data_IF_418368528950
#
_entry.id   IF_418368528950
#
_cell.length_a   1.000
_cell.length_b   1.000
_cell.length_c   1.000
_cell.angle_alpha   90.00
_cell.angle_beta   90.00
_cell.angle_gamma   90.00
#
_symmetry.space_group_name_H-M   'P 1'
#
loop_
_entity.id
_entity.type
_entity.pdbx_description
1 polymer ?
#
# COMPACT_ATOMS: atom_id res chain seq x y z
N UNK A 1 -25.33 -37.47 -23.01
CA UNK A 1 -25.86 -36.21 -22.47
C UNK A 1 -25.41 -36.79 -21.30
N UNK A 2 -24.23 -36.41 -20.54
CA UNK A 2 -23.55 -36.37 -19.41
C UNK A 2 -24.76 -35.14 -18.54
N UNK A 3 -25.58 -35.55 -17.35
CA UNK A 3 -26.16 -34.20 -16.43
C UNK A 3 -24.28 -33.76 -16.13
N UNK A 4 -24.69 -32.15 -16.01
CA UNK A 4 -23.65 -31.32 -15.65
C UNK A 4 -23.88 -31.20 -13.76
N UNK A 5 -22.91 -31.99 -12.85
CA UNK A 5 -23.29 -32.22 -11.58
C UNK A 5 -23.32 -30.92 -11.20
N UNK A 6 -24.72 -30.32 -10.08
CA UNK A 6 -24.95 -29.20 -9.82
C UNK A 6 -23.40 -28.36 -9.06
N UNK A 7 -22.95 -27.57 -9.49
CA UNK A 7 -22.10 -26.56 -9.02
C UNK A 7 -22.70 -26.32 -6.90
N UNK A 8 -21.78 -26.52 -6.73
CA UNK A 8 -21.74 -26.11 -4.97
C UNK A 8 -22.30 -24.66 -4.53
N UNK A 9 -23.53 -24.81 -3.91
CA UNK A 9 -24.32 -23.15 -3.88
C UNK A 9 -23.31 -22.40 -3.19
N UNK A 10 -23.02 -21.72 -3.36
CA UNK A 10 -22.21 -19.93 -2.50
C UNK A 10 -22.43 -20.69 -1.27
N UNK A 11 -21.31 -20.41 -0.47
CA UNK A 11 -21.31 -20.62 1.48
C UNK A 11 -22.16 -19.24 1.28
N UNK A 12 -23.30 -19.73 2.03
CA UNK A 12 -24.39 -18.19 2.56
C UNK A 12 -23.35 -17.74 4.20
N UNK A 13 -22.97 -16.58 3.62
CA UNK A 13 -23.37 -15.16 4.50
C UNK A 13 -22.75 -15.12 5.97
N UNK A 14 -22.38 -16.59 6.45
CA UNK A 14 -21.41 -16.32 7.97
C UNK A 14 -20.48 -15.93 8.25
N UNK A 15 -19.80 -15.35 6.98
CA UNK A 15 -18.71 -14.15 7.38
C UNK A 15 -18.72 -12.93 7.31
N UNK A 16 -19.65 -12.18 7.60
CA UNK A 16 -20.27 -11.13 7.66
C UNK A 16 -19.85 -10.54 9.10
N UNK A 17 -20.17 -11.14 10.21
CA UNK A 17 -19.94 -10.90 11.46
C UNK A 17 -18.23 -10.43 11.55
N UNK A 18 -17.50 -11.59 11.30
CA UNK A 18 -16.06 -10.91 11.64
C UNK A 18 -15.33 -10.00 10.79
N UNK A 19 -16.10 -9.60 9.69
CA UNK A 19 -15.78 -8.19 8.79
C UNK A 19 -15.96 -7.14 9.85
N UNK A 20 -17.36 -7.15 10.08
CA UNK A 20 -17.53 -5.60 10.87
C UNK A 20 -16.65 -5.38 11.95
N UNK A 21 -16.29 -6.24 12.97
CA UNK A 21 -15.38 -6.43 14.01
C UNK A 21 -13.81 -5.99 13.22
N UNK A 22 -13.35 -6.50 12.27
CA UNK A 22 -11.87 -6.24 11.65
C UNK A 22 -12.11 -4.72 11.19
N UNK A 23 -13.18 -4.55 10.84
CA UNK A 23 -13.70 -2.70 10.40
C UNK A 23 -13.99 -2.02 11.99
N UNK A 24 -14.14 -2.12 12.93
CA UNK A 24 -14.44 -1.56 14.13
C UNK A 24 -12.62 -1.45 14.91
N UNK A 25 -11.84 -2.54 14.79
CA UNK A 25 -10.90 -2.36 14.92
C UNK A 25 -9.93 -1.65 14.37
N UNK A 26 -10.01 -1.67 12.79
CA UNK A 26 -9.27 -0.48 12.37
C UNK A 26 -9.84 0.69 12.78
N UNK A 27 -10.60 0.97 12.36
CA UNK A 27 -11.61 2.29 12.67
C UNK A 27 -10.79 2.65 14.12
N UNK A 28 -11.00 1.83 15.07
CA UNK A 28 -10.61 1.78 16.38
C UNK A 28 -8.85 2.53 16.58
N UNK A 29 -8.05 1.76 15.47
CA UNK A 29 -6.54 1.83 15.29
C UNK A 29 -6.74 3.84 14.84
N UNK A 30 -7.08 3.89 13.67
CA UNK A 30 -6.91 4.87 12.80
C UNK A 30 -7.45 6.18 13.94
N UNK A 31 -8.91 6.32 14.70
CA UNK A 31 -8.58 6.90 15.48
C UNK A 31 -8.01 7.60 16.84
N UNK A 32 -7.06 6.59 17.33
CA UNK A 32 -6.38 6.36 18.33
C UNK A 32 -5.12 7.24 17.45
N UNK A 33 -4.85 6.92 16.44
CA UNK A 33 -3.92 7.74 15.48
C UNK A 33 -4.10 8.95 15.87
N UNK A 34 -4.91 9.42 15.10
CA UNK A 34 -5.70 11.05 15.12
C UNK A 34 -6.05 11.33 16.41
N UNK A 35 -6.33 10.76 17.61
CA UNK A 35 -6.54 11.39 18.85
C UNK A 35 -5.34 11.51 18.94
N UNK A 36 -3.93 11.02 18.84
CA UNK A 36 -2.76 10.73 19.37
C UNK A 36 -2.36 12.17 18.96
N UNK A 37 -2.33 12.41 17.96
CA UNK A 37 -1.89 13.86 17.00
C UNK A 37 -2.48 14.90 17.32
N UNK A 38 -3.78 14.56 17.75
CA UNK A 38 -4.92 16.24 18.56
C UNK A 38 -4.35 16.47 19.68
N UNK A 39 -3.86 15.71 20.56
CA UNK A 39 -3.34 15.26 21.73
C UNK A 39 -1.78 16.19 21.67
N UNK A 40 -1.27 15.79 20.65
CA UNK A 40 0.23 16.42 20.55
C UNK A 40 0.43 17.62 19.99
N UNK A 41 -0.69 18.48 19.48
CA UNK A 41 -0.58 19.62 18.69
C UNK A 41 -1.82 20.33 18.76
N UNK A 42 -2.34 20.67 19.89
CA UNK A 42 -3.55 21.19 20.55
C UNK A 42 -4.64 20.83 20.32
N UNK A 43 -4.93 20.39 19.39
CA UNK A 43 -6.81 20.22 19.04
C UNK A 43 -6.17 20.20 17.57
N UNK A 44 -5.22 20.71 16.95
CA UNK A 44 -4.84 21.29 15.53
C UNK A 44 -4.58 19.57 14.79
N UNK A 45 -6.06 19.82 13.56
CA UNK A 45 -5.96 18.45 13.12
C UNK A 45 -4.70 18.73 11.61
N UNK A 46 -4.03 20.14 11.26
CA UNK A 46 -3.14 20.73 10.77
C UNK A 46 -1.85 19.57 11.24
N UNK A 47 -1.54 19.35 12.82
CA UNK A 47 -0.23 18.43 12.82
C UNK A 47 -0.78 17.01 12.20
N UNK A 48 -1.89 16.78 11.90
CA UNK A 48 -1.41 14.79 11.23
C UNK A 48 -0.93 15.39 10.02
N UNK A 49 -0.38 16.73 9.44
CA UNK A 49 -0.30 16.67 7.84
C UNK A 49 0.85 16.99 7.76
N UNK A 50 1.77 17.05 9.15
CA UNK A 50 3.08 17.21 9.37
C UNK A 50 3.87 18.46 8.91
N UNK A 51 3.49 19.79 8.56
CA UNK A 51 4.28 21.08 8.30
C UNK A 51 5.12 21.36 8.99
N UNK A 52 6.16 21.94 8.32
CA UNK A 52 7.30 22.03 8.52
C UNK A 52 7.99 23.21 8.99
N UNK A 53 8.89 23.52 10.24
CA UNK A 53 8.97 25.23 10.85
C UNK A 53 10.03 25.90 11.09
N UNK A 54 10.82 25.41 9.69
CA UNK A 54 12.39 25.72 9.40
C UNK A 54 12.82 26.60 8.23
N UNK A 55 13.48 27.76 7.67
CA UNK A 55 13.68 28.34 6.52
C UNK A 55 13.32 27.81 5.53
N UNK A 56 13.58 26.36 5.13
CA UNK A 56 13.90 26.01 3.97
C UNK A 56 12.82 25.85 3.60
N UNK A 57 11.43 25.97 4.46
CA UNK A 57 9.90 25.46 4.25
C UNK A 57 9.20 26.67 4.52
N UNK A 58 9.47 27.72 4.99
CA UNK A 58 8.91 28.97 5.39
C UNK A 58 7.48 29.37 4.46
N UNK A 59 8.07 29.66 3.20
CA UNK A 59 7.50 30.01 2.20
C UNK A 59 6.26 29.38 1.96
N UNK A 60 6.48 27.54 1.94
CA UNK A 60 5.28 26.74 2.04
C UNK A 60 4.70 26.66 2.83
N UNK A 61 4.75 27.23 4.46
CA UNK A 61 3.85 26.80 5.25
C UNK A 61 3.25 28.58 5.46
N UNK A 62 3.74 29.21 4.99
CA UNK A 62 3.06 30.37 5.01
C UNK A 62 1.85 30.53 4.15
N UNK A 63 2.17 29.95 2.34
CA UNK A 63 1.43 29.34 1.82
C UNK A 63 0.17 28.81 2.47
N UNK A 64 0.23 27.42 3.30
CA UNK A 64 -0.78 26.83 3.67
C UNK A 64 -1.22 27.74 4.88
N UNK A 65 -1.11 28.88 5.29
CA UNK A 65 -1.65 29.48 6.91
C UNK A 65 -2.67 30.39 5.82
N UNK A 66 -1.95 30.99 4.99
CA UNK A 66 -2.98 32.17 3.91
C UNK A 66 -3.96 32.00 3.19
N UNK A 67 -3.76 30.14 2.89
CA UNK A 67 -4.67 29.39 2.37
C UNK A 67 -5.52 29.13 3.38
N UNK A 68 -5.14 28.46 4.45
CA UNK A 68 -6.26 28.31 5.21
C UNK A 68 -6.80 29.53 6.38
N UNK A 69 -6.92 30.74 5.98
CA UNK A 69 -6.94 32.35 6.89
C UNK A 69 -6.12 32.08 8.11
N UNK A 70 -5.40 31.10 8.77
CA UNK A 70 -5.17 30.53 9.88
C UNK A 70 -3.33 29.90 10.00
N UNK A 71 -3.31 30.49 11.31
CA UNK A 71 -1.78 29.66 11.47
C UNK A 71 -2.17 28.26 11.93
N UNK A 72 -1.17 27.24 11.84
CA UNK A 72 -1.13 25.85 11.67
C UNK A 72 -0.05 25.56 12.75
N UNK A 73 -0.34 24.34 13.27
CA UNK A 73 0.35 23.15 14.21
C UNK A 73 1.45 22.49 13.31
N UNK A 74 2.85 23.28 13.55
CA UNK A 74 4.08 22.73 12.64
C UNK A 74 4.90 21.45 13.50
N UNK A 75 5.71 20.84 12.76
CA UNK A 75 6.91 20.38 13.36
C UNK A 75 7.91 20.70 13.05
N UNK A 76 9.49 20.37 14.16
CA UNK A 76 10.45 21.83 14.27
C UNK A 76 11.13 20.60 13.17
N UNK A 77 11.30 19.82 12.18
CA UNK A 77 11.67 19.24 11.02
C UNK A 77 10.98 19.80 9.65
N UNK A 78 11.66 19.59 8.87
CA UNK A 78 11.19 20.00 7.35
C UNK A 78 9.86 19.88 7.31
N UNK A 79 9.02 18.64 7.68
CA UNK A 79 7.77 18.02 7.64
C UNK A 79 7.67 17.10 7.20
N UNK A 80 6.79 16.31 6.34
CA UNK A 80 6.61 14.86 5.99
C UNK A 80 5.72 14.92 4.75
N UNK A 81 5.45 13.75 3.85
CA UNK A 81 5.31 14.15 2.70
C UNK A 81 3.21 14.42 2.50
N UNK A 82 2.40 14.33 3.65
CA UNK A 82 1.31 15.06 4.17
C UNK A 82 0.92 16.00 3.50
N UNK A 83 2.02 17.01 3.89
CA UNK A 83 1.92 18.35 3.18
C UNK A 83 1.83 18.84 1.66
N UNK A 84 2.72 17.81 0.90
CA UNK A 84 2.34 17.98 -0.43
C UNK A 84 1.17 17.52 -0.62
N UNK A 85 0.36 16.00 -0.15
CA UNK A 85 -0.28 15.89 -0.34
C UNK A 85 -1.31 16.62 -0.08
N UNK A 86 -1.49 17.66 0.99
CA UNK A 86 -2.37 18.76 1.35
C UNK A 86 -2.57 19.49 0.15
N UNK A 87 -1.15 19.80 -0.47
CA UNK A 87 -1.32 21.27 -1.39
C UNK A 87 -1.36 20.29 -3.07
N UNK A 88 -1.58 19.16 -3.49
CA UNK A 88 -2.02 18.70 -4.37
C UNK A 88 -3.52 17.93 -4.25
N UNK A 89 -4.40 18.27 -3.20
CA UNK A 89 -5.96 17.87 -2.47
C UNK A 89 -6.59 19.23 -3.27
N UNK A 90 -5.60 20.66 -3.14
CA UNK A 90 -6.03 21.87 -3.39
C UNK A 90 -6.35 22.07 -5.11
N UNK A 91 -5.52 21.19 -5.12
CA UNK A 91 -5.50 21.06 -7.42
C UNK A 91 -4.94 19.87 -8.03
N UNK A 92 -5.77 18.81 -7.75
CA UNK A 92 -4.91 17.12 -7.71
C UNK A 92 -5.04 17.27 -9.43
N UNK A 93 -5.20 17.88 -10.39
CA UNK A 93 -5.34 17.81 -12.00
C UNK A 93 -4.09 19.13 -12.05
N UNK A 94 -3.62 19.49 -11.60
CA UNK A 94 -2.47 21.05 -11.93
C UNK A 94 -3.12 21.86 -12.48
N UNK A 95 -4.65 21.77 -12.53
CA UNK A 95 -5.09 23.33 -13.41
C UNK A 95 -4.74 24.90 -13.45
N UNK A 96 -4.13 24.84 -11.72
CA UNK A 96 -3.67 26.16 -11.69
C UNK A 96 -2.29 25.81 -11.04
N UNK A 97 -0.98 25.36 -12.00
CA UNK A 97 -0.12 25.30 -11.03
C UNK A 97 0.90 26.05 -10.27
N UNK A 98 0.71 27.11 -10.84
CA UNK A 98 1.42 28.45 -9.96
C UNK A 98 0.86 28.54 -8.67
N UNK A 99 -0.42 28.18 -8.30
CA UNK A 99 -0.98 28.83 -7.26
C UNK A 99 -0.30 27.53 -6.19
N UNK A 100 -0.39 26.26 -6.44
CA UNK A 100 -0.05 25.24 -5.84
C UNK A 100 1.37 24.56 -5.67
N UNK A 101 1.31 23.93 -6.97
CA UNK A 101 2.53 23.18 -7.34
C UNK A 101 3.61 23.82 -7.56
N UNK A 102 4.17 24.75 -7.11
CA UNK A 102 5.09 25.64 -6.94
C UNK A 102 5.80 25.61 -5.50
N UNK A 103 4.96 25.28 -4.92
CA UNK A 103 5.50 25.27 -2.82
C UNK A 103 5.86 23.11 -3.29
N UNK A 104 6.24 22.76 -4.49
CA UNK A 104 6.35 21.79 -4.08
C UNK A 104 7.76 21.48 -4.17
N UNK A 105 8.58 20.30 -3.16
CA UNK A 105 10.07 20.25 -3.78
C UNK A 105 10.53 19.81 -5.18
N UNK A 106 9.65 18.49 -5.60
CA UNK A 106 10.01 17.64 -6.69
C UNK A 106 8.68 17.54 -7.21
N UNK A 107 7.92 18.50 -8.26
CA UNK A 107 6.76 18.68 -8.41
C UNK A 107 6.15 17.96 -9.16
N UNK A 108 7.41 17.07 -10.20
CA UNK A 108 7.02 15.70 -10.75
C UNK A 108 7.30 14.97 -10.33
N UNK A 109 8.16 14.37 -9.29
CA UNK A 109 7.63 13.02 -8.56
C UNK A 109 6.62 13.01 -8.09
N UNK A 110 6.09 14.22 -7.07
CA UNK A 110 5.51 14.40 -6.08
C UNK A 110 4.00 13.79 -6.57
N UNK A 111 3.52 14.35 -7.88
CA UNK A 111 2.57 14.44 -8.79
C UNK A 111 2.21 13.27 -9.11
N UNK A 112 3.19 12.52 -9.02
CA UNK A 112 2.73 10.85 -9.86
C UNK A 112 1.76 10.25 -8.86
N UNK A 113 1.38 10.56 -7.68
CA UNK A 113 0.42 9.81 -6.99
C UNK A 113 -0.38 10.31 -7.01
N UNK A 114 -1.62 10.84 -7.62
CA UNK A 114 -2.63 11.47 -7.98
C UNK A 114 -4.03 11.17 -7.28
N UNK A 115 -3.96 9.58 -7.06
CA UNK A 115 -5.23 9.52 -6.09
C UNK A 115 -5.40 9.44 -4.93
N UNK A 116 -4.47 9.40 -3.90
CA UNK A 116 -4.73 10.06 -2.93
C UNK A 116 -5.14 11.47 -2.97
N UNK A 117 -4.31 12.23 -3.06
CA UNK A 117 -5.19 13.62 -3.40
C UNK A 117 -6.38 14.06 -3.95
N UNK A 118 -6.92 13.18 -5.10
CA UNK A 118 -7.98 13.36 -5.90
C UNK A 118 -9.15 12.98 -4.32
N UNK A 119 -8.90 11.90 -4.20
CA UNK A 119 -10.20 11.34 -3.13
C UNK A 119 -10.10 12.04 -2.13
N UNK A 120 -8.92 12.53 -1.33
CA UNK A 120 -9.19 13.42 -0.10
C UNK A 120 -9.61 15.07 -0.89
N UNK A 121 -9.21 15.65 -1.77
CA UNK A 121 -9.86 17.00 -2.34
C UNK A 121 -10.97 17.07 -2.98
N UNK A 122 -11.40 15.75 -3.30
CA UNK A 122 -12.72 15.08 -3.94
C UNK A 122 -12.66 15.68 -5.11
N UNK A 123 -11.53 15.84 -5.55
CA UNK A 123 -11.08 16.33 -7.28
C UNK A 123 -10.59 17.61 -7.00
N UNK A 124 -10.52 18.47 -6.06
CA UNK A 124 -10.49 19.85 -5.90
C UNK A 124 -11.65 21.09 -5.54
N UNK A 125 -12.77 20.06 -5.12
CA UNK A 125 -13.89 20.88 -4.73
C UNK A 125 -14.06 21.15 -3.43
N UNK A 126 -13.36 20.23 -2.83
CA UNK A 126 -13.40 20.89 -1.78
C UNK A 126 -12.43 21.81 -0.91
N UNK A 127 -13.27 22.83 0.19
CA UNK A 127 -11.99 24.08 0.92
C UNK A 127 -11.16 23.37 1.46
N UNK A 128 -10.18 24.27 1.61
CA UNK A 128 -8.88 24.13 2.00
C UNK A 128 -9.15 23.35 3.71
N UNK A 129 -9.61 24.34 4.84
CA UNK A 129 -9.77 23.40 5.77
C UNK A 129 -10.57 22.10 5.91
N UNK A 130 -11.51 21.66 5.10
CA UNK A 130 -12.01 20.91 4.19
C UNK A 130 -11.24 19.25 4.18
N UNK A 131 -10.36 19.76 3.26
CA UNK A 131 -9.12 19.03 2.99
C UNK A 131 -8.56 17.99 3.91
N UNK A 132 -8.04 19.22 4.83
CA UNK A 132 -7.52 18.76 6.21
C UNK A 132 -8.19 16.73 7.00
N UNK A 133 -9.72 17.13 6.91
CA UNK A 133 -10.27 15.82 7.43
C UNK A 133 -10.66 15.05 6.55
N UNK A 134 -10.58 15.19 5.01
CA UNK A 134 -10.93 14.47 4.06
C UNK A 134 -9.73 13.30 4.06
N UNK A 135 -8.81 14.22 3.86
CA UNK A 135 -7.18 13.60 4.20
C UNK A 135 -7.60 12.00 5.20
N UNK A 136 -7.48 12.25 6.39
CA UNK A 136 -7.45 11.97 7.47
C UNK A 136 -8.58 10.97 7.13
N UNK A 137 -9.91 11.42 6.93
CA UNK A 137 -11.05 10.07 6.94
C UNK A 137 -11.05 9.24 5.47
N UNK A 138 -10.21 9.70 4.60
CA UNK A 138 -10.00 8.77 3.42
C UNK A 138 -8.40 7.65 3.71
N UNK A 139 -7.41 8.54 4.61
CA UNK A 139 -6.80 6.67 5.67
C UNK A 139 -7.34 6.26 6.42
N UNK A 140 -8.36 6.38 7.26
CA UNK A 140 -9.09 5.52 7.99
C UNK A 140 -9.91 4.69 7.01
N UNK A 141 -10.81 5.13 6.14
CA UNK A 141 -11.46 4.35 5.41
C UNK A 141 -10.31 3.27 4.15
N UNK A 142 -9.43 3.45 4.10
CA UNK A 142 -8.65 2.84 3.68
C UNK A 142 -8.26 1.85 4.73
N UNK A 143 -7.45 2.29 5.51
CA UNK A 143 -7.63 1.50 7.28
C UNK A 143 -8.46 0.05 7.08
N UNK A 144 -9.55 0.43 7.10
CA UNK A 144 -10.65 -0.29 7.48
C UNK A 144 -10.83 -1.14 5.89
N UNK A 145 -10.71 -0.77 4.86
CA UNK A 145 -10.96 -1.10 3.75
C UNK A 145 -9.78 -2.77 3.47
N UNK A 146 -8.40 -2.04 3.70
CA UNK A 146 -7.25 -3.21 3.88
C UNK A 146 -7.19 -4.23 4.85
N UNK A 147 -8.10 -4.02 6.46
CA UNK A 147 -8.32 -4.82 7.05
C UNK A 147 -8.73 -5.84 6.58
N UNK A 148 -10.17 -5.32 6.10
CA UNK A 148 -11.43 -6.71 5.33
C UNK A 148 -10.50 -7.09 4.33
N UNK A 149 -9.35 -6.55 3.22
CA UNK A 149 -9.46 -7.31 2.11
C UNK A 149 -8.59 -8.60 2.50
N UNK A 150 -7.61 -7.80 3.81
CA UNK A 150 -6.22 -8.86 4.70
C UNK A 150 -7.09 -9.87 4.94
N UNK A 151 -8.03 -9.70 5.97
CA UNK A 151 -8.82 -10.66 6.65
C UNK A 151 -9.36 -11.35 5.65
N UNK A 152 -9.87 -11.66 4.44
CA UNK A 152 -10.48 -12.24 3.37
C UNK A 152 -9.51 -12.98 2.80
N UNK A 153 -8.08 -12.25 2.40
CA UNK A 153 -6.69 -13.40 1.82
C UNK A 153 -6.60 -14.18 2.89
N UNK A 154 -6.49 -13.52 4.20
CA UNK A 154 -6.07 -15.04 4.98
C UNK A 154 -6.98 -15.67 5.17
N UNK A 155 -8.56 -16.00 5.17
CA UNK A 155 -9.15 -17.10 5.41
C UNK A 155 -9.10 -17.87 3.99
N UNK A 156 -8.83 -17.09 2.51
CA UNK A 156 -8.76 -17.89 1.63
C UNK A 156 -7.50 -18.37 1.39
N UNK A 157 -6.36 -18.14 2.16
CA UNK A 157 -5.00 -18.98 2.59
C UNK A 157 -5.29 -19.89 3.49
N UNK A 158 -6.15 -20.29 4.35
CA UNK A 158 -6.61 -20.71 5.03
C UNK A 158 -6.41 -20.77 6.62
N UNK A 159 -6.03 -19.19 6.61
CA UNK A 159 -6.19 -18.76 8.11
C UNK A 159 -7.55 -18.19 8.71
N UNK A 160 -7.36 -17.66 9.46
CA UNK A 160 -8.26 -17.01 10.42
C UNK A 160 -8.25 -15.34 9.70
N UNK A 161 -10.12 -14.65 9.82
CA UNK A 161 -10.26 -13.43 9.59
C UNK A 161 -9.36 -12.44 10.52
N UNK A 162 -8.68 -12.74 11.52
CA UNK A 162 -8.22 -11.93 12.68
C UNK A 162 -6.80 -11.84 12.06
N UNK A 163 -6.13 -12.78 11.24
CA UNK A 163 -4.66 -12.32 10.64
C UNK A 163 -5.03 -11.13 9.71
N UNK A 164 -6.12 -10.66 8.97
CA UNK A 164 -6.38 -8.86 8.87
C UNK A 164 -6.23 -7.82 9.55
N UNK A 165 -5.91 -8.03 10.75
CA UNK A 165 -4.92 -7.38 11.66
C UNK A 165 -3.38 -6.72 11.25
N UNK A 166 -2.85 -7.97 10.84
CA UNK A 166 -1.57 -7.67 10.36
C UNK A 166 -1.56 -6.40 9.46
N UNK A 167 -2.98 -5.86 8.58
CA UNK A 167 -2.86 -4.52 8.12
C UNK A 167 -2.69 -2.99 8.70
N UNK A 168 -3.55 -2.89 9.69
CA UNK A 168 -3.74 -2.02 10.49
C UNK A 168 -2.50 -2.02 11.95
N UNK A 169 -1.83 -2.88 12.37
CA UNK A 169 -0.92 -2.69 13.09
C UNK A 169 0.40 -3.31 12.64
N UNK A 170 0.63 -3.03 11.43
CA UNK A 170 1.47 -2.79 10.84
C UNK A 170 2.11 -1.15 10.84
N UNK A 171 3.71 -1.65 11.56
CA UNK A 171 3.87 -0.04 11.82
C UNK A 171 3.98 0.76 10.60
N UNK A 172 5.16 0.23 9.33
CA UNK A 172 4.96 1.28 8.26
C UNK A 172 3.45 1.65 7.91
N UNK A 173 1.82 1.24 8.04
CA UNK A 173 0.76 1.64 7.74
C UNK A 173 1.21 2.27 8.66
N UNK A 174 0.68 2.44 10.08
CA UNK A 174 0.77 3.13 10.95
C UNK A 174 1.49 4.68 10.92
N UNK A 175 2.96 4.36 10.41
CA UNK A 175 3.78 5.65 10.19
C UNK A 175 3.38 6.12 8.58
N UNK A 176 2.98 5.34 8.17
CA UNK A 176 1.93 6.37 6.69
C UNK A 176 1.15 6.52 6.79
N UNK A 177 -0.18 6.37 7.65
CA UNK A 177 -1.31 7.02 8.33
C UNK A 177 -0.40 8.40 9.12
N UNK A 178 0.25 8.51 10.15
CA UNK A 178 0.59 9.68 11.08
C UNK A 178 1.31 10.43 10.21
N UNK A 179 1.64 9.97 8.91
CA UNK A 179 2.57 11.32 8.08
C UNK A 179 1.18 11.65 7.19
N UNK A 180 0.09 11.47 6.97
CA UNK A 180 -1.11 11.68 6.28
C UNK A 180 -0.64 11.13 4.85
N UNK A 181 0.68 10.00 4.64
CA UNK A 181 0.65 9.56 3.37
C UNK A 181 -0.63 8.90 2.54
N UNK A 182 -0.34 8.60 1.18
CA UNK A 182 -0.68 7.88 0.21
C UNK A 182 -0.76 5.96 0.30
N UNK A 183 0.16 6.04 0.72
CA UNK A 183 0.67 4.49 0.74
C UNK A 183 -0.48 3.72 1.63
N UNK A 184 -1.23 3.73 2.36
CA UNK A 184 -2.21 3.51 3.00
C UNK A 184 -3.31 3.08 1.74
N UNK A 185 -3.82 3.99 1.28
CA UNK A 185 -4.71 4.07 0.10
C UNK A 185 -4.32 2.68 -0.84
N UNK A 186 -2.64 3.17 -1.19
CA UNK A 186 -2.00 2.04 -2.29
C UNK A 186 -1.88 0.77 -2.07
N UNK A 187 -1.57 0.69 -0.93
CA UNK A 187 -1.57 -1.03 -0.46
C UNK A 187 -2.67 -1.60 -0.14
N UNK A 188 -3.81 -0.89 0.22
CA UNK A 188 -5.24 -1.14 0.58
C UNK A 188 -5.92 -1.68 -0.87
N UNK A 189 -5.75 -1.28 -2.20
CA UNK A 189 -5.94 -0.98 -3.54
C UNK A 189 -5.60 -2.26 -3.97
N UNK A 190 -3.98 -2.53 -3.48
CA UNK A 190 -3.00 -3.45 -3.84
C UNK A 190 -3.87 -5.15 -2.96
N UNK A 191 -3.99 -4.74 -1.89
CA UNK A 191 -4.84 -5.91 -1.44
C UNK A 191 -6.45 -6.73 -2.15
N UNK A 192 -7.09 -5.45 -2.50
CA UNK A 192 -8.26 -5.28 -3.26
C UNK A 192 -8.15 -6.30 -4.73
N UNK A 193 -7.01 -5.62 -5.06
CA UNK A 193 -6.63 -6.44 -6.65
C UNK A 193 -6.16 -7.72 -6.27
N UNK A 194 -5.04 -8.59 -4.95
CA UNK A 194 -4.97 -9.43 -4.93
C UNK A 194 -5.90 -10.17 -5.09
N UNK A 195 -7.26 -9.89 -3.92
CA UNK A 195 -8.51 -10.63 -3.90
C UNK A 195 -9.66 -10.53 -5.34
N UNK A 196 -9.79 -9.75 -5.67
CA UNK A 196 -10.20 -9.96 -6.56
C UNK A 196 -9.56 -11.07 -7.90
N UNK A 197 -8.18 -10.68 -8.18
CA UNK A 197 -7.20 -11.62 -9.12
C UNK A 197 -8.03 -13.20 -8.40
N UNK A 198 -7.61 -13.80 -7.20
CA UNK A 198 -7.96 -15.07 -6.69
C UNK A 198 -9.33 -15.61 -6.67
N UNK A 199 -10.61 -14.65 -6.79
CA UNK A 199 -11.43 -14.64 -6.86
C UNK A 199 -12.02 -14.83 -8.28
N UNK A 200 -10.82 -15.00 -9.11
CA UNK A 200 -11.21 -14.90 -10.58
C UNK A 200 -11.94 -13.81 -11.43
N UNK A 201 -12.29 -12.36 -10.55
CA UNK A 201 -12.47 -11.45 -11.19
C UNK A 201 -11.52 -10.35 -12.03
N UNK A 202 -11.22 -10.39 -12.87
CA UNK A 202 -9.97 -10.11 -13.71
C UNK A 202 -10.34 -8.63 -14.12
N UNK A 203 -11.62 -8.32 -14.22
CA UNK A 203 -11.62 -6.76 -14.71
C UNK A 203 -11.46 -6.02 -13.21
N UNK A 204 -12.18 -6.24 -11.99
CA UNK A 204 -12.46 -5.93 -11.17
C UNK A 204 -10.54 -5.77 -10.61
N UNK A 205 -9.98 -6.57 -10.71
CA UNK A 205 -8.35 -6.61 -10.32
C UNK A 205 -7.75 -5.49 -10.94
N UNK A 206 -7.76 -5.20 -12.15
CA UNK A 206 -7.15 -4.70 -13.18
C UNK A 206 -7.39 -3.36 -12.34
N UNK A 207 -8.61 -3.06 -12.54
CA UNK A 207 -9.40 -1.43 -12.01
C UNK A 207 -8.54 -1.54 -10.57
N UNK A 208 -8.24 -2.05 -9.59
CA UNK A 208 -7.91 -2.51 -8.00
C UNK A 208 -6.02 -1.85 -8.50
N UNK A 209 -5.71 -2.59 -8.91
CA UNK A 209 -4.30 -2.45 -9.47
C UNK A 209 -4.06 -0.89 -9.96
N UNK A 210 -4.68 -0.84 -11.14
CA UNK A 210 -4.95 0.33 -11.46
C UNK A 210 -4.78 1.82 -10.29
N UNK A 211 -5.98 1.85 -9.50
CA UNK A 211 -6.02 2.23 -8.62
C UNK A 211 -4.58 2.76 -7.33
N UNK A 212 -3.90 1.53 -6.69
CA UNK A 212 -3.40 1.03 -6.11
C UNK A 212 -1.63 1.62 -6.67
N UNK A 213 -1.60 1.77 -7.92
CA UNK A 213 -0.43 2.71 -8.75
C UNK A 213 -0.52 3.76 -8.88
N UNK A 214 -1.67 4.37 -9.15
CA UNK A 214 -1.77 5.82 -8.58
C UNK A 214 -2.00 6.40 -7.92
N UNK A 215 -2.37 5.89 -6.34
CA UNK A 215 -1.82 5.95 -5.53
C UNK A 215 -0.11 6.09 -4.63
N UNK A 216 0.35 5.30 -5.47
CA UNK A 216 1.75 5.07 -5.21
C UNK A 216 2.21 4.01 -6.16
N UNK A 217 3.31 4.67 -6.91
CA UNK A 217 3.79 4.42 -7.95
C UNK A 217 4.80 3.06 -7.55
N UNK A 218 5.01 2.51 -6.69
CA UNK A 218 5.81 1.64 -6.24
C UNK A 218 4.97 0.29 -6.13
N UNK A 219 3.88 0.53 -5.93
CA UNK A 219 3.44 -0.69 -6.44
C UNK A 219 2.93 -1.10 -7.62
N UNK A 220 3.94 -1.02 -8.46
CA UNK A 220 3.93 -1.36 -9.73
C UNK A 220 4.86 -2.42 -9.44
N UNK A 221 5.73 -2.38 -8.39
CA UNK A 221 6.85 -3.79 -8.46
C UNK A 221 5.87 -4.56 -7.30
N UNK A 222 5.03 -3.86 -6.49
CA UNK A 222 4.09 -5.45 -6.21
C UNK A 222 2.85 -5.84 -7.45
N UNK A 223 2.44 -5.23 -8.28
CA UNK A 223 1.59 -5.94 -9.41
C UNK A 223 2.94 -6.89 -10.63
N UNK A 224 4.30 -6.62 -10.68
CA UNK A 224 5.40 -7.13 -10.94
C UNK A 224 5.58 -8.28 -10.47
N UNK A 225 5.42 -8.49 -9.31
CA UNK A 225 5.29 -9.95 -8.43
C UNK A 225 4.44 -11.08 -9.04
N UNK A 226 3.18 -10.06 -8.63
CA UNK A 226 1.76 -10.99 -8.62
C UNK A 226 1.64 -11.37 -10.77
N UNK A 227 2.52 -10.35 -11.51
CA UNK A 227 2.60 -11.18 -12.99
C UNK A 227 3.60 -12.22 -13.06
N UNK A 228 4.80 -11.99 -12.30
CA UNK A 228 5.72 -13.44 -11.94
C UNK A 228 4.67 -14.27 -11.85
N UNK A 229 4.27 -14.18 -10.64
CA UNK A 229 3.41 -15.72 -9.70
C UNK A 229 2.33 -16.10 -10.52
N UNK A 230 2.07 -15.13 -11.35
CA UNK A 230 1.02 -15.32 -12.66
C UNK A 230 1.52 -16.20 -13.73
N UNK A 231 2.60 -15.91 -14.57
CA UNK A 231 3.49 -16.34 -15.89
C UNK A 231 3.84 -17.75 -14.95
N UNK A 232 4.17 -17.92 -14.03
CA UNK A 232 4.93 -19.02 -13.06
C UNK A 232 3.91 -20.34 -13.13
N UNK A 233 2.63 -19.95 -12.48
CA UNK A 233 1.37 -20.61 -11.95
C UNK A 233 0.92 -21.12 -13.55
N UNK A 234 0.52 -20.30 -14.47
CA UNK A 234 -0.69 -20.75 -15.60
C UNK A 234 0.59 -20.33 -16.74
N UNK A 235 1.91 -20.34 -17.21
CA UNK A 235 2.59 -20.18 -17.84
C UNK A 235 2.02 -19.15 -19.35
N UNK A 236 1.13 -18.24 -18.75
CA UNK A 236 0.37 -17.57 -19.76
C UNK A 236 1.01 -16.10 -19.07
N UNK A 237 1.15 -15.37 -19.89
CA UNK A 237 1.69 -13.68 -20.45
C UNK A 237 0.70 -12.94 -19.06
N UNK A 238 0.30 -12.63 -18.07
CA UNK A 238 -0.66 -11.73 -17.98
C UNK A 238 -1.01 -10.31 -18.68
N UNK A 239 -0.88 -9.96 -20.00
CA UNK A 239 -0.58 -8.85 -20.43
C UNK A 239 -1.25 -7.78 -20.19
N UNK A 240 -2.86 -7.72 -20.00
CA UNK A 240 -4.15 -7.04 -19.45
C UNK A 240 -3.77 -6.76 -18.23
N UNK A 241 -3.23 -7.28 -17.17
CA UNK A 241 -3.24 -7.40 -15.94
C UNK A 241 -2.20 -6.69 -15.62
N UNK A 242 -1.03 -6.44 -16.52
CA UNK A 242 0.01 -5.60 -15.78
C UNK A 242 0.53 -3.92 -16.65
N UNK A 243 -0.07 -4.26 -18.12
CA UNK A 243 0.16 -3.11 -18.98
C UNK A 243 -0.96 -2.08 -18.42
N UNK A 244 -2.28 -2.58 -18.26
CA UNK A 244 -3.30 -1.24 -18.00
C UNK A 244 -2.92 -0.46 -17.09
N UNK A 245 -2.17 -1.05 -15.56
CA UNK A 245 -2.15 -0.22 -14.57
C UNK A 245 -0.60 0.56 -15.30
N UNK A 246 -0.02 0.02 -15.26
CA UNK A 246 1.51 0.55 -15.78
C UNK A 246 1.57 1.72 -16.86
N UNK A 247 0.31 1.23 -18.18
CA UNK A 247 0.28 2.79 -19.09
C UNK A 247 -0.66 3.77 -18.52
N UNK A 248 -1.75 3.35 -17.44
CA UNK A 248 -2.27 4.57 -16.81
C UNK A 248 -1.07 5.38 -15.87
N UNK A 249 -0.40 4.88 -15.12
CA UNK A 249 0.76 5.35 -14.21
C UNK A 249 1.71 6.61 -15.61
N UNK A 250 1.93 6.03 -16.62
CA UNK A 250 3.05 6.16 -17.51
C UNK A 250 1.88 7.72 -18.27
N UNK A 251 0.85 7.35 -18.35
CA UNK A 251 -0.08 8.57 -18.98
C UNK A 251 -0.05 9.51 -18.14
N UNK A 252 -0.55 9.16 -16.83
CA UNK A 252 -0.71 10.70 -15.70
C UNK A 252 1.10 11.29 -15.56
N UNK A 253 1.81 10.07 -15.74
CA UNK A 253 3.47 10.99 -15.74
C UNK A 253 3.90 11.58 -17.03
N UNK A 254 3.22 10.91 -18.18
CA UNK A 254 3.46 12.15 -19.33
C UNK A 254 2.34 13.30 -19.20
N UNK A 255 1.29 13.51 -18.61
CA UNK A 255 0.27 14.73 -18.52
C UNK A 255 0.86 15.34 -17.17
N UNK A 256 1.32 15.02 -16.14
CA UNK A 256 1.70 16.01 -15.19
C UNK A 256 3.54 16.66 -16.04
N UNK A 257 4.01 16.22 -16.67
CA UNK A 257 5.29 16.53 -17.10
C UNK A 257 5.01 17.65 -18.01
N UNK A 258 4.17 17.26 -18.98
CA UNK A 258 3.09 18.26 -20.33
C UNK A 258 2.88 20.36 -18.86
N UNK A 259 2.63 19.69 -17.91
CA UNK A 259 1.82 20.60 -17.10
C UNK A 259 2.66 21.00 -16.65
N UNK A 260 3.57 20.76 -15.38
CA UNK A 260 4.28 21.02 -14.12
C UNK A 260 5.35 21.43 -15.07
N UNK A 261 5.98 22.07 -16.17
CA UNK A 261 7.03 22.84 -16.73
C UNK A 261 8.30 22.51 -16.43
N UNK A 262 9.07 21.53 -17.06
CA UNK A 262 10.47 20.94 -16.63
C UNK A 262 11.89 21.56 -16.12
N UNK A 263 11.38 23.23 -15.89
CA UNK A 263 12.63 23.78 -15.96
C UNK A 263 13.58 23.46 -14.88
N UNK A 264 12.99 23.35 -14.04
CA UNK A 264 14.58 23.24 -12.55
C UNK A 264 14.57 21.61 -12.81
N UNK A 265 16.02 21.97 -13.10
CA UNK A 265 16.71 20.72 -13.11
C UNK A 265 17.12 20.49 -11.45
N UNK A 266 15.76 20.04 -10.04
CA UNK A 266 15.93 20.06 -9.27
C UNK A 266 17.08 18.59 -9.04
N UNK A 267 18.03 18.80 -8.47
CA UNK A 267 19.03 17.20 -8.26
C UNK A 267 17.68 15.96 -7.54
N UNK A 268 17.59 15.43 -8.21
CA UNK A 268 17.28 14.33 -7.81
C UNK A 268 17.70 13.33 -6.55
N UNK A 269 17.12 13.41 -5.70
CA UNK A 269 18.05 12.81 -4.57
C UNK A 269 18.14 11.24 -4.73
N UNK A 270 19.42 10.65 -5.37
CA UNK A 270 19.15 9.34 -5.47
C UNK A 270 18.80 8.62 -4.19
N UNK A 271 17.40 8.10 -4.27
CA UNK A 271 16.87 6.90 -3.27
C UNK A 271 17.54 5.63 -3.20
N UNK A 272 18.39 5.64 -4.41
CA UNK A 272 19.32 4.04 -4.82
C UNK A 272 20.47 4.35 -4.62
N UNK A 273 21.38 3.40 -3.71
CA UNK A 273 22.70 3.06 -3.37
C UNK A 273 22.78 1.77 -3.80
N UNK A 274 24.09 1.35 -4.15
CA UNK A 274 25.13 -0.28 -3.88
C UNK A 274 24.12 -1.07 -2.98
N UNK A 275 23.86 -2.25 -3.72
CA UNK A 275 22.87 -3.48 -2.90
C UNK A 275 23.98 -3.60 -1.11
N UNK A 276 22.51 -3.19 -0.41
CA UNK A 276 23.04 -3.21 0.93
C UNK A 276 24.04 -2.17 1.47
N UNK A 277 24.36 -1.27 0.69
CA UNK A 277 25.02 0.64 1.05
C UNK A 277 24.30 1.04 2.44
N UNK A 278 23.07 1.23 2.05
CA UNK A 278 22.34 2.24 2.78
C UNK A 278 22.15 0.92 4.24
N UNK A 279 22.11 -0.28 4.01
CA UNK A 279 22.12 -0.80 5.57
C UNK A 279 23.33 -0.72 6.49
N UNK A 280 24.55 -1.00 5.63
CA UNK A 280 25.89 -0.70 6.34
C UNK A 280 26.25 0.29 6.78
N UNK A 281 26.10 1.58 6.09
CA UNK A 281 25.87 2.53 6.00
C UNK A 281 24.91 3.27 7.19
N UNK A 282 24.10 2.88 7.73
CA UNK A 282 22.86 3.26 9.29
C UNK A 282 23.46 2.37 10.15
N UNK A 283 24.02 1.22 10.26
CA UNK A 283 24.07 0.32 11.60
C UNK A 283 24.84 1.12 12.73
N UNK A 284 25.44 1.97 12.80
CA UNK A 284 26.26 2.49 14.10
C UNK A 284 25.22 3.50 14.66
N UNK A 285 24.09 4.33 13.47
CA UNK A 285 23.15 4.96 14.49
C UNK A 285 21.74 3.86 14.64
N UNK A 286 21.52 2.78 14.53
CA UNK A 286 21.11 2.02 14.95
C UNK A 286 21.65 1.11 16.54
N UNK A 287 22.39 1.08 16.37
CA UNK A 287 23.62 0.51 17.48
C UNK A 287 23.30 1.63 19.06
N UNK A 288 23.31 2.66 18.68
CA UNK A 288 23.00 4.00 19.57
C UNK A 288 21.52 4.22 19.65
N UNK A 289 20.50 3.35 19.52
CA UNK A 289 19.17 3.39 19.84
C UNK A 289 18.46 2.17 19.71
N UNK A 290 18.50 1.37 20.78
CA UNK A 290 17.52 0.23 21.08
C UNK A 290 16.35 0.08 20.30
N UNK A 291 15.65 0.85 19.92
CA UNK A 291 14.14 1.07 19.79
C UNK A 291 14.41 0.75 18.48
N UNK A 292 15.25 1.77 17.38
CA UNK A 292 15.37 1.47 16.55
C UNK A 292 15.85 0.39 15.42
N UNK A 293 16.91 -0.09 16.89
CA UNK A 293 17.27 -1.40 16.31
C UNK A 293 16.70 -2.64 16.17
N UNK A 294 15.61 -2.49 17.54
CA UNK A 294 14.67 -3.59 17.39
C UNK A 294 13.75 -3.82 16.19
N UNK A 295 13.14 -2.69 15.88
CA UNK A 295 12.24 -2.35 14.96
C UNK A 295 13.18 -3.05 13.14
N UNK A 296 14.10 -2.67 13.30
CA UNK A 296 15.05 -2.63 11.81
C UNK A 296 15.47 -4.06 11.77
N UNK A 297 16.02 -4.88 12.81
CA UNK A 297 16.21 -6.36 13.24
C UNK A 297 14.72 -6.91 12.50
N UNK A 298 13.94 -6.37 13.15
CA UNK A 298 12.67 -7.48 12.66
C UNK A 298 11.93 -7.15 11.53
N UNK A 299 12.49 -5.86 10.73
CA UNK A 299 11.83 -6.06 9.18
C UNK A 299 13.18 -6.89 8.59
N UNK A 300 14.28 -6.44 8.70
CA UNK A 300 15.23 -7.69 7.59
C UNK A 300 15.28 -8.78 7.80
N UNK A 301 14.97 -9.41 9.50
CA UNK A 301 14.35 -10.80 9.67
C UNK A 301 13.37 -11.53 8.88
N UNK A 302 12.40 -10.29 8.59
CA UNK A 302 10.93 -11.16 8.38
C UNK A 302 10.82 -11.37 6.86
N UNK A 303 12.29 -10.27 5.68
CA UNK A 303 12.13 -10.67 4.53
C UNK A 303 13.40 -12.07 4.19
N UNK A 304 14.05 -12.51 4.64
CA UNK A 304 14.85 -13.28 4.17
C UNK A 304 13.04 -14.79 4.63
N UNK A 305 12.35 -14.71 5.77
CA UNK A 305 11.39 -15.28 5.93
C UNK A 305 10.36 -15.63 5.23
N UNK A 306 9.81 -14.19 4.81
CA UNK A 306 9.01 -13.95 3.36
C UNK A 306 9.44 -14.53 2.05
N UNK A 307 10.91 -14.44 2.06
CA UNK A 307 10.94 -15.42 0.85
C UNK A 307 10.85 -16.76 0.95
N UNK A 308 11.76 -17.32 1.97
CA UNK A 308 11.19 -18.76 2.16
C UNK A 308 10.03 -19.21 2.28
N UNK A 309 8.74 -18.25 2.71
CA UNK A 309 7.35 -18.51 2.93
C UNK A 309 7.13 -18.75 1.22
N UNK A 310 7.23 -17.77 0.82
CA UNK A 310 6.84 -17.81 -0.48
C UNK A 310 7.37 -18.79 -1.55
N UNK A 311 8.32 -19.22 -1.23
CA UNK A 311 8.78 -20.49 -1.56
C UNK A 311 8.20 -21.72 -1.56
N UNK A 312 8.03 -21.67 -0.15
CA UNK A 312 7.38 -23.34 0.86
C UNK A 312 5.71 -23.09 0.38
N UNK A 313 5.05 -21.49 -0.36
CA UNK A 313 3.57 -21.56 -0.19
C UNK A 313 3.73 -20.73 -1.17
N UNK A 314 3.24 -20.93 -2.61
CA UNK A 314 3.54 -19.62 -3.33
C UNK A 314 2.22 -19.78 -3.38
N UNK A 315 1.79 -18.04 -3.30
CA UNK A 315 0.58 -17.16 -3.48
C UNK A 315 0.68 -16.07 -4.08
N UNK A 316 -0.10 -15.28 -4.84
CA UNK A 316 0.36 -13.93 -5.60
C UNK A 316 0.21 -13.04 -3.67
N UNK A 317 -0.33 -13.06 -3.29
CA UNK A 317 0.06 -11.87 -1.59
C UNK A 317 1.53 -11.66 -1.49
N UNK A 318 2.16 -13.28 -1.35
CA UNK A 318 3.73 -13.28 -1.26
C UNK A 318 4.35 -12.75 -2.12
N UNK A 319 4.10 -13.59 -3.47
CA UNK A 319 4.99 -12.91 -4.74
C UNK A 319 5.22 -11.36 -4.60
N UNK A 320 3.16 -10.79 -4.65
CA UNK A 320 3.82 -8.96 -4.54
C UNK A 320 4.45 -8.46 -3.73
N UNK A 321 4.11 -9.35 -2.60
CA UNK A 321 5.11 -8.29 -1.58
C UNK A 321 6.56 -8.75 -1.60
N UNK A 322 7.28 -9.70 -2.33
CA UNK A 322 8.53 -10.17 -2.56
C UNK A 322 9.47 -9.43 -3.28
N UNK A 323 8.50 -8.38 -4.37
CA UNK A 323 9.13 -7.27 -5.31
C UNK A 323 9.97 -6.11 -4.41
N UNK A 324 9.06 -5.95 -2.99
CA UNK A 324 9.82 -5.30 -2.06
C UNK A 324 11.21 -5.88 -1.67
N UNK A 325 11.63 -6.68 -1.14
CA UNK A 325 12.66 -7.29 -0.76
C UNK A 325 14.16 -6.16 -1.55
N UNK A 326 13.89 -6.90 -2.92
CA UNK A 326 15.26 -6.11 -3.87
C UNK A 326 15.22 -4.77 -3.63
N UNK A 327 14.14 -4.02 -3.94
CA UNK A 327 13.99 -2.52 -3.75
C UNK A 327 14.22 -2.15 -2.13
N UNK A 328 14.52 -2.63 -0.82
CA UNK A 328 14.48 -2.65 0.41
C UNK A 328 16.66 -2.79 0.49
N UNK A 329 17.10 -4.00 -0.01
CA UNK A 329 18.19 -4.08 -0.95
C UNK A 329 19.03 -2.54 -1.23
N UNK A 330 18.23 -2.02 -2.28
CA UNK A 330 18.76 -1.22 -3.30
C UNK A 330 18.49 0.27 -2.79
N UNK A 331 17.82 0.53 -1.57
CA UNK A 331 17.47 1.46 -0.53
C UNK A 331 18.97 2.41 -0.63
N UNK A 332 19.25 3.63 -0.18
CA UNK A 332 20.32 4.45 0.08
C UNK A 332 20.34 4.60 1.97
N UNK A 333 21.64 4.84 2.65
CA UNK A 333 21.39 5.59 3.50
C UNK A 333 20.13 6.47 4.37
N UNK A 334 19.37 7.12 3.32
CA UNK A 334 19.13 8.48 3.82
C UNK A 334 17.41 7.23 4.13
N UNK A 335 17.05 6.53 3.86
CA UNK A 335 15.65 5.59 4.08
C UNK A 335 16.46 4.18 5.40
N UNK A 336 17.02 4.11 5.78
CA UNK A 336 17.35 3.18 6.56
C UNK A 336 18.06 3.91 7.78
N UNK A 337 18.34 5.25 7.59
CA UNK A 337 18.37 5.70 8.89
C UNK A 337 17.65 6.36 10.06
N UNK A 338 16.57 6.36 8.81
CA UNK A 338 15.09 7.00 9.46
C UNK A 338 14.19 5.37 9.60
N UNK A 339 13.95 4.72 10.69
CA UNK A 339 12.85 3.03 10.65
C UNK A 339 11.34 3.73 10.38
N UNK A 340 10.99 5.27 10.21
CA UNK A 340 9.49 5.18 9.38
C UNK A 340 10.37 5.13 8.13
N UNK A 341 10.60 5.65 7.59
CA UNK A 341 11.11 5.81 6.41
C UNK A 341 10.78 4.58 5.55
N UNK A 342 11.36 3.19 5.68
CA UNK A 342 12.02 2.01 5.65
C UNK A 342 11.13 1.18 5.97
N UNK A 343 10.54 1.27 7.13
CA UNK A 343 9.03 0.69 7.10
C UNK A 343 8.09 0.79 6.15
N UNK A 344 7.71 1.98 5.72
CA UNK A 344 7.25 2.51 4.77
C UNK A 344 7.21 2.26 3.75
N UNK A 345 8.35 2.18 3.25
CA UNK A 345 8.70 1.66 2.12
C UNK A 345 8.69 0.15 1.50
N UNK A 346 8.52 -1.03 2.76
CA UNK A 346 8.39 -2.12 3.00
C UNK A 346 7.01 -2.83 3.72
N UNK A 347 6.06 -1.98 3.41
CA UNK A 347 4.78 -1.99 4.10
C UNK A 347 4.19 -3.34 3.56
N UNK A 348 4.37 -3.94 2.43
CA UNK A 348 3.76 -5.51 2.15
C UNK A 348 4.30 -6.12 2.21
N UNK A 349 5.81 -6.37 2.87
CA UNK A 349 6.25 -7.56 3.24
C UNK A 349 5.92 -7.87 4.89
N UNK A 350 5.59 -7.00 5.97
CA UNK A 350 5.33 -7.40 7.24
C UNK A 350 3.62 -8.39 6.77
N UNK A 351 2.73 -7.33 6.37
CA UNK A 351 1.53 -7.89 5.85
C UNK A 351 1.58 -9.52 5.16
N UNK A 352 1.62 -8.97 4.16
CA UNK A 352 2.16 -10.87 3.48
C UNK A 352 2.71 -11.60 4.02
N UNK A 353 3.78 -11.17 4.90
CA UNK A 353 4.56 -12.19 5.98
C UNK A 353 3.72 -12.95 7.03
N UNK A 354 2.97 -11.96 7.91
CA UNK A 354 2.35 -12.32 9.15
C UNK A 354 1.02 -13.37 8.42
N UNK A 355 0.24 -12.39 7.27
CA UNK A 355 -0.86 -13.69 7.05
C UNK A 355 -0.40 -14.93 6.30
N UNK A 356 0.88 -14.88 5.22
CA UNK A 356 0.92 -16.34 4.62
C UNK A 356 1.84 -17.13 5.51
N UNK A 357 2.20 -16.98 7.24
CA UNK A 357 3.09 -18.03 7.92
C UNK A 357 1.80 -18.58 8.50
N UNK A 358 1.10 -17.34 9.34
CA UNK A 358 0.13 -18.11 10.12
C UNK A 358 -1.40 -18.80 9.71
N UNK A 359 -1.29 -18.76 8.29
CA UNK A 359 -2.68 -19.46 7.43
C UNK A 359 -2.07 -20.86 7.01
N UNK A 360 -3.08 -22.00 7.86
CA UNK A 360 -2.86 -23.08 7.51
C UNK A 360 -2.16 -23.70 6.33
N UNK A 361 -2.86 -22.97 4.90
CA UNK A 361 -2.46 -23.39 3.63
C UNK A 361 -3.69 -24.41 3.12
N UNK A 362 -4.06 -24.25 2.06
CA UNK A 362 -5.12 -24.98 1.61
C UNK A 362 -4.37 -26.71 1.17
N UNK A 363 -4.96 -27.47 2.20
CA UNK A 363 -4.80 -29.33 1.71
C UNK A 363 -4.77 -29.18 0.56
N UNK A 364 -3.67 -29.51 -0.59
CA UNK A 364 -3.52 -29.89 -1.38
C UNK A 364 -5.14 -30.98 -2.19
N UNK A 365 -6.08 -30.76 -2.55
CA UNK A 365 -6.98 -31.28 -3.13
C UNK A 365 -7.20 -32.01 -4.56
N UNK A 366 -6.06 -31.71 -4.86
CA UNK A 366 -5.62 -32.13 -6.39
C UNK A 366 -5.37 -33.55 -6.32
N UNK A 367 -5.38 -34.31 -5.29
CA UNK A 367 -5.74 -35.45 -5.45
C UNK A 367 -6.41 -36.62 -5.43
N UNK A 368 -7.50 -35.77 -6.12
CA UNK A 368 -9.13 -36.30 -5.54
C UNK A 368 -9.68 -36.26 -7.47
N UNK A 369 -8.72 -36.22 -8.10
CA UNK A 369 -9.41 -36.78 -9.75
C UNK A 369 -8.83 -38.04 -10.17
N UNK A 370 -8.46 -39.24 -9.17
CA UNK A 370 -8.41 -40.31 -9.63
C UNK A 370 -10.04 -41.15 -9.75
N UNK A 371 -10.46 -40.39 -11.11
CA UNK A 371 -11.49 -41.44 -11.44
C UNK A 371 -11.29 -42.88 -10.92
N UNK A 372 -12.41 -43.55 -10.16
CA UNK A 372 -12.40 -44.74 -9.76
C UNK A 372 -12.22 -45.52 -11.16
N UNK A 373 -11.29 -46.34 -11.50
CA UNK A 373 -11.34 -47.15 -12.24
C UNK A 373 -12.44 -48.07 -12.46
N UNK A 374 -13.60 -47.96 -13.17
CA UNK A 374 -14.68 -48.91 -13.16
C UNK A 374 -13.69 -50.09 -14.23
N UNK A 375 -13.53 -51.25 -13.18
CA UNK A 375 -12.99 -52.03 -14.30
C UNK A 375 -14.51 -52.58 -14.71
N UNK A 376 -14.71 -52.87 -15.61
CA UNK A 376 -15.89 -53.67 -16.43
C UNK A 376 -15.32 -55.02 -16.91
N UNK A 377 -14.79 -55.57 -15.80
CA UNK A 377 -15.65 -57.42 -15.87
C UNK A 377 -17.04 -57.46 -16.22
N UNK A 378 -16.99 -57.52 -17.41
CA UNK A 378 -17.84 -58.35 -18.24
C UNK A 378 -17.79 -59.52 -18.98
N UNK A 379 -17.57 -60.84 -17.53
CA UNK A 379 -17.59 -62.06 -18.11
C UNK A 379 -19.33 -62.34 -18.90
N UNK A 380 -18.89 -62.92 -20.51
CA UNK A 380 -20.17 -63.48 -21.16
C UNK A 380 -20.37 -64.69 -20.28
N UNK A 381 -21.88 -65.19 -20.50
CA UNK A 381 -21.75 -66.93 -20.96
C UNK A 381 -22.95 -66.61 -21.72
N UNK A 382 -22.84 -67.59 -22.75
CA UNK A 382 -23.66 -68.75 -23.92
C UNK A 382 -24.74 -67.55 -24.64
#
# INVERSE_FOLDING_TARGET
>A
MRDPSPCPAPATDSTRPGERTLIAAAIIVGVLIVAASMVRYDGDIAGLIRFGAGETVAEQTAHVEDVLGRDVATVANLGHDGRFFFLQALDPFYLSPDEHAVHLDRPLYRAQRMLFPTLAGLGGLLPPGAVLWTMTLTNIAALALGTVAAGRLAVRLGGTHWLGLAFPLNPGVIFEFDLSGGGVVAFAAALWGTLALEDGHHRRAIAWFTAAVLARELMLIYLAGICVYRLWRTRRIPWLLGSIPALSAAAWASYVRLRLDSHDGVNEVQEFGPPFGGILDSFENWLADPTKLSVIAGLIIVMPLLILRAWQRPNALAFGALGFVPLAIMLNQLIWLRFTDISRAVIPIMTAYVITAFSAGTPNTESGNELPHTSDDATAPS
#
